data_IF_578398878708
#
_entry.id   IF_578398878708
#
_cell.length_a   1.000
_cell.length_b   1.000
_cell.length_c   1.000
_cell.angle_alpha   90.00
_cell.angle_beta   90.00
_cell.angle_gamma   90.00
#
_symmetry.space_group_name_H-M   'P 1'
#
loop_
_entity.id
_entity.type
_entity.pdbx_description
1 polymer ?
#
# COMPACT_ATOMS: atom_id res chain seq x y z
N UNK A 1 1.53 -10.13 -14.81
CA UNK A 1 1.43 -10.80 -13.48
C UNK A 1 0.44 -9.20 -12.82
N UNK A 2 -0.69 -9.31 -12.90
CA UNK A 2 -1.51 -8.21 -12.04
C UNK A 2 -1.74 -8.20 -10.58
N UNK A 3 -0.31 -7.52 -10.11
CA UNK A 3 -1.26 -6.79 -8.33
C UNK A 3 -2.79 -6.46 -8.78
N UNK A 4 -3.49 -6.75 -7.38
CA UNK A 4 -4.62 -6.10 -7.49
C UNK A 4 -4.84 -4.93 -7.41
N UNK A 5 -5.11 -4.31 -8.72
CA UNK A 5 -5.46 -2.94 -8.60
C UNK A 5 -7.07 -2.70 -8.75
N UNK A 6 -7.55 -1.90 -8.07
CA UNK A 6 -8.96 -1.22 -7.60
C UNK A 6 -9.78 -2.76 -6.95
N UNK A 7 -9.16 -3.44 -6.20
CA UNK A 7 -9.24 -4.23 -5.36
C UNK A 7 -9.09 -3.84 -3.84
N UNK A 8 -10.13 -3.86 -3.09
CA UNK A 8 -9.94 -3.78 -1.81
C UNK A 8 -9.40 -5.10 -1.14
N UNK A 9 -8.50 -4.64 -0.43
CA UNK A 9 -7.59 -5.78 0.30
C UNK A 9 -7.70 -5.06 2.51
N UNK A 10 -7.49 -6.04 2.96
CA UNK A 10 -7.50 -5.61 4.35
C UNK A 10 -5.93 -5.72 5.28
N UNK A 11 -6.04 -4.30 6.01
CA UNK A 11 -4.75 -4.19 6.16
C UNK A 11 -4.50 -3.74 8.10
N UNK A 12 -3.72 -4.24 8.67
CA UNK A 12 -4.03 -4.35 9.84
C UNK A 12 -2.24 -3.67 10.54
N UNK A 13 -2.34 -2.34 11.33
CA UNK A 13 -1.22 -1.98 11.77
C UNK A 13 -1.68 -2.06 13.38
N UNK A 14 -0.83 -3.08 14.01
CA UNK A 14 -0.48 -3.10 15.61
C UNK A 14 0.67 -2.50 16.37
N UNK A 15 0.16 -1.49 17.50
CA UNK A 15 1.25 -1.01 18.22
C UNK A 15 0.86 -1.70 19.55
N UNK A 16 2.40 -1.31 20.68
CA UNK A 16 2.01 -2.06 21.60
C UNK A 16 0.70 -2.31 22.73
N UNK A 17 -0.13 -1.22 22.31
CA UNK A 17 -1.36 -0.80 23.10
C UNK A 17 -2.20 -0.70 21.71
N UNK A 18 -2.56 -0.96 20.74
CA UNK A 18 -3.52 -1.11 20.13
C UNK A 18 -3.93 -1.54 18.87
N UNK A 19 -4.74 -2.22 18.33
CA UNK A 19 -4.61 -2.19 16.77
C UNK A 19 -5.66 -1.56 15.69
N UNK A 20 -4.93 -1.20 14.89
CA UNK A 20 -5.77 -0.41 13.62
C UNK A 20 -6.41 -1.07 12.52
N UNK A 21 -7.22 -1.05 12.19
CA UNK A 21 -8.11 -2.34 10.84
C UNK A 21 -8.96 -1.36 10.59
N UNK A 22 -8.37 -1.67 9.11
CA UNK A 22 -9.07 -0.71 7.55
C UNK A 22 -8.89 -1.61 6.11
N UNK A 23 -9.52 -1.48 5.51
CA UNK A 23 -9.46 -1.63 3.89
C UNK A 23 -8.51 -0.85 3.18
N UNK A 24 -7.67 -1.37 2.13
CA UNK A 24 -6.93 -0.51 1.23
C UNK A 24 -7.21 -1.02 -0.22
N UNK A 25 -7.12 0.09 -0.60
CA UNK A 25 -7.00 0.13 -2.69
C UNK A 25 -6.07 0.86 -3.11
N UNK A 26 -5.51 -0.68 -4.06
CA UNK A 26 -4.61 -0.34 -4.29
C UNK A 26 -5.45 0.10 -5.95
N UNK A 27 -4.73 2.37 -6.27
CA UNK A 27 -5.49 2.76 -7.42
C UNK A 27 -4.13 2.39 -8.84
N UNK A 28 -3.13 2.30 -8.35
CA UNK A 28 -2.72 2.06 -9.41
C UNK A 28 -0.67 1.10 -8.72
N UNK A 29 -0.11 1.01 -9.51
CA UNK A 29 1.34 -0.09 -9.48
C UNK A 29 1.88 -0.05 -10.61
N UNK A 30 3.56 0.74 -10.46
CA UNK A 30 4.48 0.50 -11.55
C UNK A 30 5.49 0.21 -10.75
N UNK A 31 6.09 -1.28 -11.37
CA UNK A 31 7.31 -1.92 -11.38
C UNK A 31 8.04 -1.74 -12.09
N UNK A 32 9.10 -1.01 -12.33
CA UNK A 32 10.81 -0.80 -12.76
C UNK A 32 11.90 -1.55 -11.83
N UNK A 33 13.03 -1.33 -12.52
CA UNK A 33 14.07 -2.34 -12.59
C UNK A 33 14.97 -2.06 -11.12
N UNK A 34 14.25 -0.96 -10.52
CA UNK A 34 14.85 -0.03 -9.75
C UNK A 34 13.69 0.93 -9.21
N UNK A 35 13.10 0.89 -9.00
CA UNK A 35 12.19 1.69 -8.53
C UNK A 35 10.70 0.86 -8.44
N UNK A 36 9.67 0.81 -7.20
CA UNK A 36 8.34 0.55 -7.25
C UNK A 36 7.37 1.97 -6.88
N UNK A 37 6.63 2.11 -7.63
CA UNK A 37 5.43 3.22 -7.27
C UNK A 37 3.97 2.29 -6.88
N UNK A 38 3.31 3.16 -5.93
CA UNK A 38 2.13 2.50 -5.21
C UNK A 38 1.50 3.32 -5.27
N UNK A 39 -0.02 3.60 -5.67
CA UNK A 39 -1.33 4.66 -5.28
C UNK A 39 -1.62 4.14 -4.79
N UNK A 40 -2.17 4.11 -3.36
CA UNK A 40 -3.51 3.65 -2.65
C UNK A 40 -4.42 4.52 -1.92
N UNK A 41 -5.33 3.77 -1.34
CA UNK A 41 -6.27 4.85 -0.15
C UNK A 41 -6.79 3.93 0.58
N UNK A 42 -6.49 4.19 2.19
CA UNK A 42 -6.90 3.82 3.10
C UNK A 42 -8.09 4.33 3.82
N UNK A 43 -9.15 3.11 4.31
CA UNK A 43 -10.49 3.30 4.64
C UNK A 43 -10.38 2.75 6.02
N UNK A 44 -11.31 3.33 6.90
CA UNK A 44 -11.73 2.68 7.88
C UNK A 44 -13.41 3.26 8.26
N UNK A 45 -14.62 1.89 8.08
CA UNK A 45 -15.52 1.98 8.63
C UNK A 45 -16.23 2.89 7.09
N UNK A 46 -15.56 2.40 6.16
CA UNK A 46 -16.42 2.97 4.55
C UNK A 46 -15.94 4.77 4.80
N UNK A 47 -15.40 5.41 5.47
CA UNK A 47 -15.02 6.59 5.62
C UNK A 47 -13.17 6.16 4.88
N UNK A 48 -12.37 7.08 3.94
CA UNK A 48 -11.51 7.45 3.57
C UNK A 48 -10.69 8.18 4.59
N UNK A 49 -9.73 7.35 4.74
CA UNK A 49 -8.89 8.29 5.86
C UNK A 49 -7.85 9.09 4.91
N UNK A 50 -7.07 8.27 4.03
CA UNK A 50 -6.18 9.10 3.59
C UNK A 50 -5.73 8.87 2.01
N UNK A 51 -5.37 9.26 1.31
CA UNK A 51 -4.93 8.72 -0.23
C UNK A 51 -3.36 9.08 -0.26
N UNK A 52 -3.03 7.73 -0.40
CA UNK A 52 -1.09 8.27 -0.84
C UNK A 52 -0.45 7.49 -1.90
N UNK A 53 1.06 8.60 -2.10
CA UNK A 53 1.49 7.75 -3.25
C UNK A 53 2.90 7.48 -2.81
N UNK A 54 3.55 6.03 -2.91
CA UNK A 54 4.68 5.60 -2.40
C UNK A 54 5.85 5.17 -3.10
N UNK A 55 7.03 5.75 -3.13
CA UNK A 55 8.09 5.70 -3.84
C UNK A 55 9.04 4.73 -3.41
N UNK A 56 9.61 3.38 -3.95
CA UNK A 56 10.33 2.86 -3.10
C UNK A 56 11.47 2.51 -3.87
N UNK A 57 12.48 2.64 -3.58
CA UNK A 57 13.74 2.30 -4.30
C UNK A 57 14.51 1.42 -4.14
N UNK A 58 14.68 0.21 -5.18
CA UNK A 58 15.33 -0.79 -5.02
C UNK A 58 16.84 -0.50 -5.13
N UNK A 59 17.38 -0.80 -4.19
CA UNK A 59 19.29 -1.03 -4.30
C UNK A 59 19.14 -2.80 -4.09
N UNK A 60 20.01 -3.31 -5.20
CA UNK A 60 20.70 -3.94 -5.29
C UNK A 60 21.65 -4.43 -4.54
N UNK A 61 21.72 -5.59 -3.04
CA UNK A 61 22.34 -5.74 -2.05
C UNK A 61 23.54 -6.02 -2.87
N UNK A 62 24.96 -5.55 -2.65
CA UNK A 62 26.44 -6.37 -3.67
C UNK A 62 26.02 -7.17 -2.43
N UNK A 63 26.70 -8.02 -3.23
CA UNK A 63 26.97 -9.49 -2.44
C UNK A 63 27.92 -10.01 -2.00
#
# INVERSE_FOLDING_TARGET
MSFCLNKRGIFEIKDNQTVFNGEVETLNMIRNSDLIYIHYRLFVNDDLITEQKLELIIQEAEA
#
